data_IF_760140914597
#
_entry.id   IF_760140914597
#
_cell.length_a   1.000
_cell.length_b   1.000
_cell.length_c   1.000
_cell.angle_alpha   90.00
_cell.angle_beta   90.00
_cell.angle_gamma   90.00
#
_symmetry.space_group_name_H-M   'P 1'
#
loop_
_entity.id
_entity.type
_entity.pdbx_description
1 polymer ?
#
# COMPACT_ATOMS: atom_id res chain seq x y z
N UNK A 1 -14.44 -32.95 -34.69
CA UNK A 1 -13.59 -33.30 -33.69
C UNK A 1 -12.66 -32.81 -34.84
N UNK A 2 -12.49 -31.21 -34.11
CA UNK A 2 -11.20 -30.43 -34.75
C UNK A 2 -10.25 -30.96 -33.88
N UNK A 3 -9.14 -31.74 -34.63
CA UNK A 3 -7.73 -31.76 -34.10
C UNK A 3 -6.89 -30.78 -33.98
N UNK A 4 -6.50 -30.34 -32.89
CA UNK A 4 -5.21 -29.43 -32.48
C UNK A 4 -4.01 -29.84 -32.92
N UNK A 5 -3.72 -29.29 -34.03
CA UNK A 5 -1.99 -29.46 -34.22
C UNK A 5 -1.36 -28.70 -33.14
N UNK A 6 -0.84 -29.61 -32.32
CA UNK A 6 0.08 -29.37 -31.54
C UNK A 6 1.72 -28.92 -32.08
N UNK A 7 1.64 -27.58 -31.49
CA UNK A 7 2.79 -26.50 -32.11
C UNK A 7 3.78 -27.00 -30.92
N UNK A 8 4.97 -27.95 -31.31
CA UNK A 8 6.26 -28.42 -30.69
C UNK A 8 6.92 -27.23 -30.70
N UNK A 9 7.80 -26.44 -30.98
CA UNK A 9 8.19 -25.84 -31.41
C UNK A 9 7.41 -23.87 -30.58
N UNK A 10 7.98 -23.77 -29.47
CA UNK A 10 7.82 -22.32 -29.29
C UNK A 10 9.00 -21.72 -29.38
N UNK A 11 8.54 -20.50 -30.20
CA UNK A 11 9.46 -19.14 -30.53
C UNK A 11 9.27 -18.12 -29.61
N UNK A 12 10.16 -17.57 -28.89
CA UNK A 12 10.41 -16.66 -27.54
C UNK A 12 10.70 -15.36 -27.99
N UNK A 13 9.34 -14.70 -27.57
CA UNK A 13 9.21 -13.12 -28.45
C UNK A 13 9.80 -12.38 -27.01
N UNK A 14 10.36 -11.08 -27.80
CA UNK A 14 10.94 -9.84 -26.60
C UNK A 14 9.04 -9.93 -25.86
N UNK A 15 9.51 -9.71 -24.70
CA UNK A 15 8.02 -9.26 -23.62
C UNK A 15 7.33 -7.86 -24.33
N UNK A 16 7.54 -7.25 -24.47
CA UNK A 16 7.21 -5.86 -25.32
C UNK A 16 6.27 -5.77 -26.47
N UNK A 17 7.51 -7.16 -27.37
CA UNK A 17 6.80 -7.48 -28.29
C UNK A 17 5.45 -7.98 -28.48
N UNK A 18 5.39 -9.39 -27.40
CA UNK A 18 4.76 -10.15 -27.02
C UNK A 18 3.40 -9.26 -26.30
N UNK A 19 3.55 -8.32 -26.02
CA UNK A 19 2.37 -7.32 -25.22
C UNK A 19 1.89 -6.34 -26.31
N UNK A 20 2.71 -5.51 -27.01
CA UNK A 20 2.15 -5.07 -28.30
C UNK A 20 1.27 -6.25 -29.01
N UNK A 21 1.81 -6.94 -29.48
CA UNK A 21 0.95 -8.24 -30.48
C UNK A 21 -0.93 -8.41 -29.58
N UNK A 22 -0.67 -8.91 -28.38
CA UNK A 22 -1.54 -8.99 -27.70
C UNK A 22 -2.39 -7.85 -27.85
N UNK A 23 -1.95 -7.02 -27.20
CA UNK A 23 -2.68 -5.50 -27.08
C UNK A 23 -3.41 -5.04 -28.14
N UNK A 24 -3.09 -5.23 -29.52
CA UNK A 24 -3.03 -5.06 -30.77
C UNK A 24 -4.33 -5.85 -31.34
N UNK A 25 -4.16 -6.93 -31.21
CA UNK A 25 -5.12 -8.06 -31.36
C UNK A 25 -6.38 -7.64 -30.32
N UNK A 26 -6.33 -6.89 -29.05
CA UNK A 26 -7.54 -6.82 -28.65
C UNK A 26 -8.00 -5.96 -28.76
N UNK A 27 -7.35 -4.50 -29.44
CA UNK A 27 -7.65 -3.59 -30.06
C UNK A 27 -8.53 -3.46 -31.33
N UNK A 28 -8.42 -4.50 -32.07
CA UNK A 28 -8.73 -5.13 -33.39
C UNK A 28 -9.85 -5.61 -33.15
N UNK A 29 -9.90 -6.50 -32.62
CA UNK A 29 -11.76 -7.18 -32.20
C UNK A 29 -12.63 -6.30 -30.74
N UNK A 30 -12.59 -5.13 -30.85
CA UNK A 30 -13.12 -3.96 -30.68
C UNK A 30 -12.84 -4.39 -28.70
N UNK A 31 -12.48 -5.23 -28.70
CA UNK A 31 -12.26 -5.76 -26.45
C UNK A 31 -12.04 -4.49 -25.95
N UNK A 32 -11.73 -3.23 -26.14
CA UNK A 32 -11.72 -2.32 -25.32
C UNK A 32 -12.69 -1.19 -25.96
N UNK A 33 -13.92 -1.59 -26.47
CA UNK A 33 -14.67 -0.57 -27.06
C UNK A 33 -16.02 -1.20 -26.20
N UNK A 34 -15.89 -0.95 -25.27
CA UNK A 34 -17.59 -1.16 -24.23
C UNK A 34 -18.11 0.13 -23.91
N UNK A 35 -19.68 -0.05 -24.52
CA UNK A 35 -20.72 0.88 -24.26
C UNK A 35 -20.93 0.96 -23.05
N UNK A 36 -20.66 1.85 -21.82
CA UNK A 36 -21.27 2.05 -20.65
C UNK A 36 -22.29 2.51 -20.53
N UNK A 37 -23.41 1.89 -19.80
CA UNK A 37 -24.78 2.01 -18.94
C UNK A 37 -25.04 2.50 -17.63
N UNK A 38 -25.82 3.18 -17.43
CA UNK A 38 -26.41 3.91 -16.12
C UNK A 38 -27.25 2.58 -15.64
N UNK A 39 -26.97 2.00 -14.16
CA UNK A 39 -27.74 0.82 -13.62
C UNK A 39 -27.74 0.64 -12.20
N UNK A 40 -29.20 0.78 -11.69
CA UNK A 40 -28.90 0.96 -10.08
C UNK A 40 -27.90 0.38 -9.51
N UNK A 41 -26.94 0.78 -8.02
CA UNK A 41 -26.08 -0.19 -7.76
C UNK A 41 -26.89 -1.42 -7.07
N UNK A 42 -27.73 -2.00 -7.00
CA UNK A 42 -28.38 -2.74 -7.05
C UNK A 42 -27.73 -4.07 -7.83
N UNK A 43 -28.08 -3.50 -8.97
CA UNK A 43 -28.04 -4.68 -10.03
C UNK A 43 -26.41 -4.37 -10.86
N UNK A 44 -25.24 -3.97 -9.96
CA UNK A 44 -23.81 -3.92 -10.22
C UNK A 44 -23.22 -5.12 -9.89
N UNK A 45 -23.77 -6.24 -9.17
CA UNK A 45 -23.11 -7.20 -8.92
C UNK A 45 -22.48 -8.01 -10.48
N UNK A 46 -21.37 -8.47 -10.33
CA UNK A 46 -20.75 -9.24 -11.84
C UNK A 46 -20.21 -7.87 -12.84
N UNK A 47 -20.37 -6.37 -12.35
CA UNK A 47 -20.46 -5.79 -13.37
C UNK A 47 -18.92 -4.99 -13.22
N UNK A 48 -18.33 -4.31 -14.24
CA UNK A 48 -17.43 -3.39 -14.48
C UNK A 48 -17.42 -1.99 -14.72
N UNK A 49 -16.63 -1.32 -13.12
CA UNK A 49 -17.07 0.25 -13.73
C UNK A 49 -16.83 0.88 -14.89
N UNK A 50 -17.32 1.66 -15.95
CA UNK A 50 -16.58 2.25 -17.00
C UNK A 50 -15.88 3.45 -16.56
N UNK A 51 -15.71 3.74 -15.15
CA UNK A 51 -14.76 5.02 -15.31
C UNK A 51 -14.69 4.55 -13.60
N UNK A 52 -13.43 5.23 -13.03
CA UNK A 52 -13.04 5.28 -11.39
C UNK A 52 -13.85 5.55 -10.40
N UNK A 53 -14.32 4.93 -9.44
CA UNK A 53 -15.33 5.37 -8.71
C UNK A 53 -14.34 5.76 -7.25
N UNK A 54 -14.82 7.26 -7.15
CA UNK A 54 -13.83 7.96 -5.94
C UNK A 54 -15.26 8.09 -4.74
N UNK A 55 -14.34 7.97 -3.76
CA UNK A 55 -15.50 8.37 -2.57
C UNK A 55 -15.65 10.24 -2.47
N UNK A 56 -16.43 11.08 -2.21
CA UNK A 56 -16.08 12.28 -1.90
C UNK A 56 -15.56 13.09 -0.72
N UNK A 57 -15.17 12.30 0.12
CA UNK A 57 -14.45 12.55 0.94
C UNK A 57 -13.35 11.42 1.36
N UNK A 58 -12.29 10.96 1.73
CA UNK A 58 -11.46 10.53 2.49
C UNK A 58 -11.43 10.12 3.31
N UNK A 59 -11.30 8.41 3.58
CA UNK A 59 -11.70 7.70 4.77
C UNK A 59 -10.96 6.53 4.98
N UNK A 60 -9.81 7.24 6.06
CA UNK A 60 -10.53 8.09 7.17
C UNK A 60 -9.88 9.43 6.91
N UNK A 61 -10.84 10.14 7.26
CA UNK A 61 -10.23 11.66 6.95
C UNK A 61 -9.29 12.04 7.52
N UNK A 62 -8.46 11.77 8.14
CA UNK A 62 -7.42 12.43 8.84
C UNK A 62 -5.95 10.97 8.92
N UNK A 63 -4.98 11.33 9.37
CA UNK A 63 -3.51 10.85 9.30
C UNK A 63 -3.71 9.52 10.24
N UNK A 64 -3.95 8.18 10.16
CA UNK A 64 -4.01 6.93 10.85
C UNK A 64 -2.99 6.16 10.91
N UNK A 65 -2.76 5.44 12.31
CA UNK A 65 -1.39 4.52 12.14
C UNK A 65 -2.13 3.39 11.33
N UNK A 66 -1.33 2.79 10.98
CA UNK A 66 -1.49 1.25 9.96
C UNK A 66 -1.21 0.02 10.64
N UNK A 67 -0.33 0.15 11.78
CA UNK A 67 0.20 -0.93 12.87
C UNK A 67 -0.44 -0.02 14.24
N UNK A 68 0.00 -1.37 15.16
CA UNK A 68 -0.13 -0.89 16.79
C UNK A 68 1.49 -0.87 16.87
N UNK A 69 1.95 0.17 17.79
CA UNK A 69 3.14 0.10 18.25
C UNK A 69 3.39 1.87 18.67
N UNK A 70 4.60 2.48 18.36
CA UNK A 70 4.84 3.88 18.56
C UNK A 70 4.66 5.30 17.46
N UNK A 71 3.75 5.98 17.27
CA UNK A 71 4.36 6.76 16.48
C UNK A 71 5.42 7.69 16.77
N UNK A 72 6.29 8.51 15.86
CA UNK A 72 7.58 9.09 15.97
C UNK A 72 7.97 9.99 15.76
N UNK A 73 8.59 10.73 15.58
CA UNK A 73 9.43 11.31 14.39
C UNK A 73 10.59 10.49 13.89
N UNK A 74 10.53 10.18 12.39
CA UNK A 74 11.53 9.54 11.87
C UNK A 74 13.17 10.11 12.14
N UNK A 75 13.37 11.17 11.97
CA UNK A 75 14.27 11.98 12.56
C UNK A 75 14.96 11.60 13.58
N UNK A 76 14.24 11.71 14.65
CA UNK A 76 14.57 11.53 15.91
C UNK A 76 15.51 9.63 16.23
N UNK A 77 14.89 9.31 15.02
CA UNK A 77 15.36 7.54 14.74
C UNK A 77 16.11 7.61 13.82
N UNK A 78 16.78 8.43 13.29
CA UNK A 78 17.84 8.46 12.19
C UNK A 78 18.96 7.32 12.19
N UNK A 79 19.51 7.75 13.61
CA UNK A 79 20.94 7.16 14.23
C UNK A 79 21.07 5.86 14.90
N UNK A 80 19.34 5.05 14.71
CA UNK A 80 19.37 4.02 15.53
C UNK A 80 19.91 2.64 14.82
N UNK A 81 20.72 2.13 15.60
CA UNK A 81 21.35 0.60 15.05
C UNK A 81 21.39 -0.31 16.13
N UNK A 82 21.49 -1.54 16.33
CA UNK A 82 21.94 -2.54 17.40
C UNK A 82 23.11 -1.74 17.70
N UNK A 83 23.83 -1.38 17.97
CA UNK A 83 25.14 -1.00 18.88
C UNK A 83 25.16 0.28 19.44
N UNK A 84 24.04 1.29 18.63
CA UNK A 84 23.59 2.38 19.08
C UNK A 84 22.29 2.62 18.65
N UNK A 85 21.57 1.97 20.13
CA UNK A 85 19.88 2.18 20.55
C UNK A 85 19.72 3.30 20.71
N UNK A 86 18.51 3.93 19.93
CA UNK A 86 18.24 5.23 20.83
C UNK A 86 16.89 4.65 21.60
N UNK A 87 16.97 5.75 22.72
CA UNK A 87 15.71 5.98 24.33
C UNK A 87 15.39 6.90 23.63
N UNK A 88 14.06 6.84 23.54
CA UNK A 88 12.70 7.88 23.58
C UNK A 88 12.03 8.45 24.75
N UNK A 89 12.23 9.17 25.08
CA UNK A 89 11.56 9.75 26.63
C UNK A 89 9.40 9.36 26.29
N UNK A 90 9.17 10.08 27.53
CA UNK A 90 7.65 9.88 27.12
C UNK A 90 6.77 10.55 26.32
N UNK A 91 7.49 12.18 25.95
CA UNK A 91 7.09 12.90 25.31
C UNK A 91 7.27 12.94 23.63
N UNK A 92 8.55 12.00 23.43
CA UNK A 92 9.15 11.54 22.42
C UNK A 92 8.26 10.80 21.53
N UNK A 93 7.54 10.10 22.04
CA UNK A 93 6.38 9.02 21.24
C UNK A 93 4.71 9.35 21.93
N UNK A 94 4.12 8.50 21.30
CA UNK A 94 2.53 8.26 21.63
C UNK A 94 2.50 6.65 20.99
N UNK A 95 1.84 6.41 21.92
CA UNK A 95 1.27 4.51 21.81
C UNK A 95 0.09 4.81 21.01
N UNK A 96 0.00 4.52 19.72
CA UNK A 96 -1.34 3.85 19.44
C UNK A 96 -1.52 2.98 18.93
N UNK A 97 -2.95 2.23 18.54
CA UNK A 97 -3.05 1.24 17.34
C UNK A 97 -3.87 1.17 16.81
N UNK A 98 -3.26 0.31 15.15
CA UNK A 98 -3.99 0.43 14.08
C UNK A 98 -5.38 1.42 14.03
N UNK A 99 -5.62 1.98 13.17
CA UNK A 99 -6.47 3.08 12.81
C UNK A 99 -6.62 4.43 13.87
N UNK A 100 -5.74 4.34 14.78
CA UNK A 100 -5.75 5.51 15.74
C UNK A 100 -4.40 7.05 15.01
N UNK A 101 -5.50 8.01 15.46
CA UNK A 101 -4.82 9.19 14.96
C UNK A 101 -3.41 9.56 15.29
N UNK A 102 -2.71 9.74 14.20
CA UNK A 102 -1.30 10.11 14.10
C UNK A 102 -1.10 11.71 14.25
N UNK A 103 -0.58 12.35 15.32
CA UNK A 103 -0.61 13.92 15.17
C UNK A 103 0.49 14.57 14.36
N UNK A 104 0.05 15.68 14.12
CA UNK A 104 1.21 15.97 12.93
C UNK A 104 2.60 15.92 13.82
N UNK A 105 2.96 16.38 14.61
CA UNK A 105 4.36 16.43 15.52
C UNK A 105 5.25 14.95 14.99
N UNK A 106 4.41 14.26 14.68
CA UNK A 106 4.69 12.29 14.56
C UNK A 106 4.69 12.20 12.59
N UNK A 107 5.91 11.56 12.20
CA UNK A 107 5.90 11.25 10.87
C UNK A 107 5.85 9.86 10.33
N UNK A 108 5.55 8.76 11.28
CA UNK A 108 6.32 7.86 11.02
C UNK A 108 5.71 6.90 12.38
N UNK A 109 5.37 5.44 12.34
CA UNK A 109 4.79 4.80 13.23
C UNK A 109 5.65 3.62 13.36
N UNK A 110 6.60 3.22 14.56
CA UNK A 110 7.01 2.00 14.78
C UNK A 110 6.67 0.60 15.59
N UNK A 111 6.45 -0.53 14.58
CA UNK A 111 5.57 -1.38 15.09
C UNK A 111 6.42 -1.82 16.53
N UNK A 112 4.95 -2.23 17.82
CA UNK A 112 5.50 -2.94 18.46
C UNK A 112 6.37 -3.66 19.27
N UNK A 113 6.45 -4.78 18.27
CA UNK A 113 7.29 -5.51 18.22
C UNK A 113 9.10 -5.22 17.76
N UNK A 114 9.10 -3.90 17.66
CA UNK A 114 10.32 -3.24 16.79
C UNK A 114 10.87 -2.59 18.49
N UNK A 115 9.86 -2.32 19.32
CA UNK A 115 10.20 -1.54 20.23
C UNK A 115 10.43 -2.30 21.44
N UNK A 116 11.69 -2.14 22.36
CA UNK A 116 11.74 -2.41 23.33
C UNK A 116 11.65 -1.38 24.38
N UNK A 117 10.62 -1.31 25.45
CA UNK A 117 10.51 -0.45 26.97
C UNK A 117 11.45 -0.97 27.90
N UNK A 118 12.21 0.16 28.16
CA UNK A 118 13.46 0.29 29.03
C UNK A 118 13.70 1.28 30.12
N UNK A 119 13.14 0.93 31.63
CA UNK A 119 12.90 2.24 32.28
C UNK A 119 12.28 3.38 32.24
N UNK A 120 11.07 2.85 31.26
CA UNK A 120 10.17 4.09 31.22
C UNK A 120 10.22 4.77 29.79
N UNK A 121 11.41 4.14 28.62
CA UNK A 121 11.55 5.08 27.48
C UNK A 121 11.67 3.94 26.63
N UNK A 122 10.83 4.40 25.38
CA UNK A 122 11.07 3.23 23.86
C UNK A 122 12.12 3.18 23.56
N UNK A 123 13.01 2.34 23.77
CA UNK A 123 14.55 1.78 22.68
C UNK A 123 14.32 1.10 21.30
N UNK A 124 14.86 1.82 20.64
CA UNK A 124 14.75 1.44 19.37
C UNK A 124 16.52 1.09 18.76
N UNK A 125 16.27 -0.20 18.04
CA UNK A 125 17.52 0.03 17.23
C UNK A 125 17.51 0.00 15.30
N UNK A 126 16.67 0.41 15.28
CA UNK A 126 16.30 0.80 14.14
C UNK A 126 15.96 1.98 13.49
N UNK A 127 16.33 2.57 12.57
CA UNK A 127 15.55 4.11 12.41
C UNK A 127 14.49 3.68 11.66
N UNK A 128 13.68 4.77 12.01
CA UNK A 128 12.18 4.62 11.13
C UNK A 128 12.04 5.98 10.21
N UNK A 129 11.44 4.88 8.69
CA UNK A 129 11.50 6.13 7.36
C UNK A 129 10.28 7.08 7.83
N UNK A 130 10.46 8.30 7.17
CA UNK A 130 9.21 9.40 6.91
C UNK A 130 8.22 8.21 6.29
N UNK A 131 6.80 8.71 6.90
CA UNK A 131 5.11 7.92 6.58
C UNK A 131 5.33 6.63 6.66
N UNK A 132 6.44 5.81 7.31
CA UNK A 132 6.58 4.23 7.53
C UNK A 132 5.03 3.79 8.51
N UNK A 133 4.39 3.06 7.90
CA UNK A 133 2.92 2.75 8.64
C UNK A 133 2.02 3.58 9.03
N UNK A 134 1.87 4.80 8.51
CA UNK A 134 1.01 5.60 8.29
C UNK A 134 0.30 5.70 6.58
N UNK A 135 -1.03 6.05 7.06
CA UNK A 135 -2.21 6.47 6.18
C UNK A 135 -2.78 7.73 6.37
N UNK A 136 -2.45 8.42 5.01
CA UNK A 136 -3.11 9.44 4.70
C UNK A 136 -3.87 9.58 3.94
#
# INVERSE_FOLDING_TARGET
MIKMQRNIYIENRPLEEAIRIFTDALEACGYFNLAGERIPVRETLGRVTSQPVYSHRSSPHYVASAMDGIAVKAEATANANELHPINLDPEEYLEVDTGDWVPSRFDAVVMIEEVNFIDGKAQLIKPAVPWQHVRS
#
